data_IF_404951160661
#
_entry.id   IF_404951160661
#
_cell.length_a   1.000
_cell.length_b   1.000
_cell.length_c   1.000
_cell.angle_alpha   90.00
_cell.angle_beta   90.00
_cell.angle_gamma   90.00
#
_symmetry.space_group_name_H-M   'P 1'
#
loop_
_entity.id
_entity.type
_entity.pdbx_description
1 polymer ?
#
# COMPACT_ATOMS: atom_id res chain seq x y z
N UNK A 1 -17.26 31.36 -8.76
CA UNK A 1 -17.74 30.67 -7.79
C UNK A 1 -17.54 31.22 -7.00
N UNK A 2 -18.88 30.95 -5.69
CA UNK A 2 -19.21 31.92 -4.39
C UNK A 2 -18.78 30.92 -3.60
N UNK A 3 -18.28 31.15 -1.96
CA UNK A 3 -18.67 30.64 -1.11
C UNK A 3 -20.15 30.59 -0.48
N UNK A 4 -20.07 28.88 0.06
CA UNK A 4 -21.54 29.22 0.50
C UNK A 4 -22.37 29.14 1.68
N UNK A 5 -21.60 29.94 2.53
CA UNK A 5 -21.75 30.62 3.91
C UNK A 5 -22.03 32.39 3.10
N UNK A 6 -20.45 32.72 2.51
CA UNK A 6 -20.37 33.96 2.16
C UNK A 6 -20.85 34.34 0.86
N UNK A 7 -21.00 35.48 0.43
CA UNK A 7 -21.09 36.36 -1.06
C UNK A 7 -19.81 36.23 -1.72
N UNK A 8 -18.53 35.86 -0.73
CA UNK A 8 -17.30 36.39 -1.67
C UNK A 8 -16.63 35.19 -2.51
N UNK A 9 -15.81 35.35 -3.08
CA UNK A 9 -15.07 34.64 -4.21
C UNK A 9 -14.26 33.75 -3.32
N UNK A 10 -14.50 32.46 -3.86
CA UNK A 10 -14.31 31.46 -3.24
C UNK A 10 -13.00 30.90 -3.96
N UNK A 11 -11.46 30.34 -2.70
CA UNK A 11 -10.27 30.31 -3.05
C UNK A 11 -9.79 29.00 -2.87
N UNK A 12 -10.78 28.05 -2.01
CA UNK A 12 -10.86 26.57 -2.26
C UNK A 12 -11.93 25.70 -2.04
N UNK A 13 -11.58 24.54 -1.99
CA UNK A 13 -12.90 23.67 -1.82
C UNK A 13 -12.75 22.33 -1.06
N UNK A 14 -13.97 22.04 -0.05
CA UNK A 14 -13.65 20.70 0.41
C UNK A 14 -13.40 19.46 -0.10
N UNK A 15 -12.49 19.03 0.42
CA UNK A 15 -11.98 17.68 -0.07
C UNK A 15 -13.04 16.48 0.48
N UNK A 16 -13.96 16.68 1.46
CA UNK A 16 -15.00 15.55 1.46
C UNK A 16 -16.06 16.04 0.96
N UNK A 17 -16.64 17.29 0.50
CA UNK A 17 -17.71 17.53 0.44
C UNK A 17 -18.35 18.46 -1.28
N UNK A 18 -17.03 18.72 -1.58
CA UNK A 18 -17.17 19.34 -2.30
C UNK A 18 -17.37 20.90 -2.50
N UNK A 19 -17.68 21.12 -1.39
CA UNK A 19 -18.39 22.60 -1.54
C UNK A 19 -17.07 23.44 -1.70
N UNK A 20 -17.52 24.87 -2.11
CA UNK A 20 -16.42 25.88 -2.83
C UNK A 20 -16.35 26.87 -0.81
N UNK A 21 -15.25 27.54 -0.79
CA UNK A 21 -15.01 27.66 0.24
C UNK A 21 -13.96 29.15 0.65
N UNK A 22 -14.50 30.19 0.83
CA UNK A 22 -13.32 31.62 0.93
C UNK A 22 -12.48 31.46 1.90
N UNK A 23 -11.55 32.36 1.66
CA UNK A 23 -10.67 32.31 2.75
C UNK A 23 -10.50 32.05 4.36
N UNK A 24 -11.72 33.04 4.98
CA UNK A 24 -12.64 32.51 6.23
C UNK A 24 -13.16 31.15 6.31
N UNK A 25 -13.89 30.85 5.52
CA UNK A 25 -13.88 29.55 6.25
C UNK A 25 -13.26 27.96 5.76
N UNK A 26 -11.81 28.76 5.43
CA UNK A 26 -11.44 27.47 5.15
C UNK A 26 -10.83 26.97 6.08
N UNK A 27 -10.87 26.13 7.03
CA UNK A 27 -10.03 25.42 7.70
C UNK A 27 -9.26 23.87 6.90
N UNK A 28 -8.08 24.22 7.78
CA UNK A 28 -6.91 23.24 7.05
C UNK A 28 -7.46 21.83 8.00
N UNK A 29 -6.99 20.88 7.35
CA UNK A 29 -6.87 19.49 7.76
C UNK A 29 -5.15 19.39 8.45
N UNK A 30 -5.10 18.26 9.46
CA UNK A 30 -3.23 18.40 9.49
C UNK A 30 -2.46 17.59 8.53
N UNK A 31 -3.40 17.08 7.26
CA UNK A 31 -3.00 16.23 6.26
C UNK A 31 -3.05 17.62 5.08
N UNK A 32 -3.44 18.93 5.47
CA UNK A 32 -3.12 19.75 4.71
C UNK A 32 -4.57 19.77 3.50
N UNK A 33 -5.29 19.22 3.74
CA UNK A 33 -6.54 19.36 2.97
C UNK A 33 -7.49 20.63 3.13
N UNK A 34 -8.34 21.10 2.71
CA UNK A 34 -9.31 22.27 3.28
C UNK A 34 -10.66 21.77 3.48
N UNK A 35 -11.35 21.91 4.61
CA UNK A 35 -12.37 21.37 4.97
C UNK A 35 -13.36 22.40 5.03
N UNK A 36 -14.98 22.14 5.78
CA UNK A 36 -15.90 23.13 5.77
C UNK A 36 -16.56 23.38 6.82
N UNK A 37 -16.17 22.08 7.90
CA UNK A 37 -16.66 21.90 8.79
C UNK A 37 -15.83 20.73 9.67
N UNK A 38 -15.97 21.23 11.35
CA UNK A 38 -15.34 19.92 12.05
C UNK A 38 -15.86 18.18 11.75
N UNK A 39 -16.85 18.29 11.02
CA UNK A 39 -17.31 16.81 10.97
C UNK A 39 -17.06 16.38 9.91
N UNK A 40 -16.76 17.46 8.72
CA UNK A 40 -15.66 17.14 7.19
C UNK A 40 -14.54 16.39 7.90
N UNK A 41 -14.16 17.48 8.57
CA UNK A 41 -12.35 17.52 9.30
C UNK A 41 -12.27 15.72 10.05
N UNK A 42 -13.72 15.67 10.66
CA UNK A 42 -13.39 13.93 11.48
C UNK A 42 -13.21 13.11 10.48
N UNK A 43 -14.26 13.15 9.08
CA UNK A 43 -14.40 11.95 8.48
C UNK A 43 -12.93 11.52 7.50
N UNK A 44 -12.40 12.93 7.10
CA UNK A 44 -10.96 13.28 6.45
C UNK A 44 -10.41 12.44 7.67
N UNK A 45 -9.58 12.85 8.43
CA UNK A 45 -9.03 11.82 9.17
C UNK A 45 -9.47 10.18 9.59
N UNK A 46 -10.49 10.26 9.56
CA UNK A 46 -10.79 8.93 9.74
C UNK A 46 -10.87 8.09 8.25
N UNK A 47 -11.47 8.75 7.25
CA UNK A 47 -10.50 8.07 5.72
C UNK A 47 -9.16 7.94 5.56
N UNK A 48 -8.55 8.89 6.41
CA UNK A 48 -7.16 8.54 6.55
C UNK A 48 -6.39 7.81 7.49
N UNK A 49 -7.22 7.17 8.93
CA UNK A 49 -7.03 6.50 9.48
C UNK A 49 -6.98 4.75 9.13
N UNK A 50 -8.05 5.07 8.45
CA UNK A 50 -8.07 3.20 7.51
C UNK A 50 -7.31 2.82 6.44
N UNK A 51 -6.96 4.22 5.48
CA UNK A 51 -6.05 4.03 4.59
C UNK A 51 -4.48 3.47 5.28
N UNK A 52 -4.29 4.31 6.35
CA UNK A 52 -2.99 3.81 7.02
C UNK A 52 -2.78 1.98 7.74
N UNK A 53 -4.10 1.84 8.06
CA UNK A 53 -3.92 0.53 8.57
C UNK A 53 -4.34 -0.31 7.00
N UNK A 54 -5.04 0.08 6.20
CA UNK A 54 -4.94 -0.95 5.17
C UNK A 54 -3.34 -0.59 4.42
N UNK A 55 -2.76 -0.55 3.98
CA UNK A 55 -1.58 -0.09 3.98
C UNK A 55 -1.05 -0.85 4.64
N UNK A 56 -0.64 -0.88 6.07
CA UNK A 56 0.00 -1.67 6.95
C UNK A 56 -0.04 -3.26 6.97
N UNK A 57 -1.39 -3.37 6.83
CA UNK A 57 -2.02 -4.62 6.65
C UNK A 57 -1.32 -5.35 5.16
N UNK A 58 -1.71 -4.57 4.24
CA UNK A 58 -1.16 -4.89 3.11
C UNK A 58 0.40 -4.91 2.46
N UNK A 59 1.56 -4.45 3.55
CA UNK A 59 2.85 -4.71 3.36
C UNK A 59 2.80 -6.09 4.31
N UNK A 60 2.41 -6.06 5.56
CA UNK A 60 2.68 -7.16 6.22
C UNK A 60 2.05 -8.65 5.74
N UNK A 61 1.16 -8.72 5.20
CA UNK A 61 0.33 -9.92 4.19
C UNK A 61 1.46 -9.95 2.72
N UNK A 62 1.84 -8.88 2.42
CA UNK A 62 2.85 -8.87 1.28
C UNK A 62 4.08 -9.69 1.54
N UNK A 63 4.66 -9.22 2.84
CA UNK A 63 5.72 -9.97 3.48
C UNK A 63 5.72 -11.92 3.35
N UNK A 64 4.71 -11.45 4.53
CA UNK A 64 3.98 -13.44 4.53
C UNK A 64 3.90 -14.10 3.43
N UNK A 65 3.45 -13.12 2.11
CA UNK A 65 3.18 -13.85 0.65
C UNK A 65 4.70 -14.49 0.06
N UNK A 66 5.86 -13.44 0.30
CA UNK A 66 6.98 -13.42 -0.17
C UNK A 66 7.53 -14.53 0.71
N UNK A 67 7.73 -14.57 2.06
CA UNK A 67 7.97 -16.02 2.62
C UNK A 67 7.50 -17.34 1.87
N UNK A 68 6.35 -16.77 2.05
CA UNK A 68 5.94 -18.61 1.73
C UNK A 68 6.56 -18.60 0.45
N UNK A 69 6.18 -18.11 -0.52
CA UNK A 69 7.03 -18.38 -2.03
C UNK A 69 8.23 -18.68 -2.49
N UNK A 70 9.34 -18.49 -1.10
CA UNK A 70 10.69 -18.63 -0.83
C UNK A 70 10.49 -20.10 -0.38
N UNK A 71 9.48 -20.41 0.49
CA UNK A 71 9.29 -21.50 1.63
C UNK A 71 9.03 -22.91 -0.06
N UNK A 72 8.11 -22.41 -0.25
CA UNK A 72 7.49 -23.53 -1.33
C UNK A 72 8.93 -23.82 -2.66
N UNK A 73 9.50 -22.55 -3.10
CA UNK A 73 9.95 -22.84 -4.13
C UNK A 73 11.31 -24.02 -3.16
N UNK A 74 11.90 -23.70 -2.54
CA UNK A 74 13.20 -24.62 -1.52
C UNK A 74 12.41 -25.73 -1.83
N UNK A 75 11.11 -26.02 -1.08
CA UNK A 75 10.75 -27.63 -1.10
C UNK A 75 10.43 -28.10 -2.44
N UNK A 76 10.46 -27.06 -3.69
CA UNK A 76 10.50 -27.73 -4.68
C UNK A 76 11.44 -27.93 -5.74
N UNK A 77 12.34 -27.11 -5.49
CA UNK A 77 14.26 -27.44 -5.25
C UNK A 77 14.45 -28.55 -5.38
N UNK A 78 14.27 -29.18 -3.72
CA UNK A 78 14.44 -30.26 -2.41
C UNK A 78 13.77 -31.20 -3.29
N UNK A 79 12.77 -31.37 -3.89
CA UNK A 79 11.83 -32.56 -4.93
C UNK A 79 12.46 -32.37 -6.23
N UNK A 80 13.08 -31.72 -6.84
CA UNK A 80 14.08 -31.63 -8.10
C UNK A 80 15.10 -31.98 -8.12
N UNK A 81 15.62 -32.09 -6.85
CA UNK A 81 17.24 -32.71 -6.76
C UNK A 81 16.76 -34.69 -6.27
N UNK A 82 15.90 -34.71 -5.58
CA UNK A 82 15.38 -36.10 -5.73
C UNK A 82 14.72 -37.07 -6.76
N UNK A 83 14.34 -36.18 -7.96
CA UNK A 83 14.31 -36.64 -8.99
C UNK A 83 15.30 -36.83 -9.52
N UNK A 84 16.50 -35.73 -9.75
CA UNK A 84 18.06 -36.51 -10.70
C UNK A 84 18.26 -37.96 -10.07
N UNK A 85 17.94 -38.60 -8.56
CA UNK A 85 18.26 -39.54 -8.19
C UNK A 85 17.70 -40.73 -8.92
N UNK A 86 16.20 -40.66 -9.58
CA UNK A 86 15.25 -41.23 -10.02
C UNK A 86 15.61 -41.60 -11.79
N UNK A 87 16.20 -41.15 -12.09
CA UNK A 87 16.92 -40.87 -13.84
C UNK A 87 15.30 -40.39 -14.42
N UNK A 88 14.12 -39.09 -13.90
CA UNK A 88 12.67 -38.85 -13.88
C UNK A 88 13.57 -37.24 -14.59
N UNK A 89 14.32 -37.20 -15.83
CA UNK A 89 14.80 -36.03 -15.93
C UNK A 89 13.86 -35.21 -16.58
N UNK A 90 12.26 -35.85 -16.73
CA UNK A 90 11.58 -34.36 -17.61
C UNK A 90 10.88 -33.59 -16.43
N UNK A 91 10.73 -34.47 -15.28
CA UNK A 91 10.01 -34.22 -14.04
C UNK A 91 11.11 -32.77 -13.24
N UNK A 92 12.32 -33.03 -13.16
CA UNK A 92 13.33 -32.18 -12.88
C UNK A 92 13.33 -30.75 -13.37
N UNK A 93 13.39 -31.03 -14.48
CA UNK A 93 13.38 -29.50 -15.58
C UNK A 93 12.14 -29.10 -15.38
N UNK A 94 10.90 -29.63 -15.32
CA UNK A 94 9.67 -29.15 -15.02
C UNK A 94 9.80 -28.39 -13.86
N UNK A 95 10.12 -28.80 -12.83
CA UNK A 95 10.10 -29.01 -11.50
C UNK A 95 10.97 -27.30 -10.85
N UNK A 96 12.19 -27.88 -11.53
CA UNK A 96 13.28 -26.55 -11.34
C UNK A 96 13.20 -25.34 -12.20
N UNK A 97 12.67 -25.62 -13.58
CA UNK A 97 11.89 -24.23 -13.95
C UNK A 97 10.46 -23.47 -12.73
N UNK A 98 9.94 -24.82 -12.57
CA UNK A 98 8.89 -24.11 -11.78
C UNK A 98 9.30 -23.02 -10.54
N UNK A 99 10.28 -24.36 -9.87
CA UNK A 99 10.79 -23.61 -8.08
C UNK A 99 11.89 -22.59 -8.67
N UNK A 100 12.00 -22.45 -9.66
CA UNK A 100 13.30 -20.94 -10.15
C UNK A 100 12.34 -19.54 -10.54
N UNK A 101 11.27 -19.78 -11.07
CA UNK A 101 10.28 -18.95 -11.81
C UNK A 101 9.37 -18.42 -10.38
N UNK A 102 9.33 -19.61 -8.96
CA UNK A 102 8.75 -19.21 -8.08
C UNK A 102 9.47 -17.99 -7.29
N UNK A 103 10.88 -18.54 -7.35
CA UNK A 103 11.96 -17.56 -6.60
C UNK A 103 12.30 -16.34 -7.53
N UNK A 104 12.18 -16.33 -8.49
CA UNK A 104 12.35 -14.90 -8.83
C UNK A 104 11.20 -13.87 -9.05
N UNK A 105 9.92 -14.59 -9.16
CA UNK A 105 8.05 -13.88 -8.60
C UNK A 105 8.31 -13.18 -7.43
N UNK A 106 8.93 -14.01 -6.38
CA UNK A 106 9.28 -13.66 -4.98
C UNK A 106 10.05 -12.54 -4.89
N UNK A 107 11.41 -12.90 -5.58
CA UNK A 107 11.89 -11.53 -5.14
C UNK A 107 11.69 -10.12 -6.04
N UNK A 108 10.68 -10.12 -7.18
CA UNK A 108 10.22 -8.98 -7.54
C UNK A 108 9.12 -8.48 -6.90
N UNK A 109 8.28 -9.16 -6.27
CA UNK A 109 7.55 -9.07 -4.97
C UNK A 109 8.35 -8.15 -4.12
N UNK A 110 8.76 -8.54 -3.49
CA UNK A 110 9.54 -7.94 -2.13
C UNK A 110 10.00 -6.50 -3.01
N UNK A 111 10.92 -6.46 -4.16
CA UNK A 111 11.03 -5.32 -4.52
C UNK A 111 10.33 -4.42 -4.84
N UNK A 112 8.78 -4.27 -5.32
CA UNK A 112 8.01 -3.84 -5.85
C UNK A 112 7.04 -3.70 -4.20
N UNK A 113 7.25 -4.09 -3.48
CA UNK A 113 6.59 -3.96 -1.94
C UNK A 113 7.25 -2.66 -1.75
N UNK A 114 8.86 -2.66 -1.44
CA UNK A 114 9.73 -1.83 -0.95
C UNK A 114 9.52 -0.13 -2.05
N UNK A 115 9.40 -0.10 -3.18
CA UNK A 115 8.68 1.08 -3.89
C UNK A 115 7.78 1.10 -3.35
N UNK A 116 6.96 0.86 -3.21
CA UNK A 116 5.34 1.61 -2.66
C UNK A 116 5.59 1.45 -1.20
N UNK A 117 6.13 1.68 -0.43
CA UNK A 117 6.34 2.28 1.14
C UNK A 117 7.00 3.68 0.90
N UNK A 118 5.85 5.06 0.28
CA UNK A 118 6.38 6.17 0.98
C UNK A 118 6.25 6.11 2.63
N UNK A 119 8.01 5.93 2.96
CA UNK A 119 8.32 5.66 4.50
C UNK A 119 7.67 7.42 4.31
N UNK A 120 6.37 7.72 4.49
CA UNK A 120 6.37 9.25 5.28
C UNK A 120 7.20 9.21 6.52
N UNK A 121 8.62 9.01 6.87
CA UNK A 121 9.11 9.50 8.14
C UNK A 121 8.64 10.79 7.72
N UNK A 122 8.04 11.24 9.00
CA UNK A 122 7.92 13.15 9.54
C UNK A 122 7.45 13.02 10.43
N UNK A 123 6.25 12.32 10.88
CA UNK A 123 5.25 12.67 12.49
C UNK A 123 6.01 11.49 13.86
N UNK A 124 6.86 10.81 13.92
CA UNK A 124 7.33 10.41 14.93
C UNK A 124 8.81 10.57 15.88
N UNK A 125 9.04 11.93 15.34
CA UNK A 125 10.50 12.89 15.77
C UNK A 125 10.20 13.86 16.79
N UNK A 126 8.95 13.84 17.14
CA UNK A 126 8.62 14.75 18.24
C UNK A 126 7.73 14.42 19.50
N UNK A 127 7.90 13.59 20.08
CA UNK A 127 7.45 13.29 21.20
C UNK A 127 8.31 12.83 22.39
#
# INVERSE_FOLDING_TARGET
MKCIEHNNEAVAVCSNCGVALCSECSSRSPSSKYCCSENCLQQISFSEGVAELTLERATKASMAGAYGSYLLGLVFLGFAVWGLFNDFIGAVIYMGLFGCGMIVMGYFYQRSAKSKIPVNKSKHAEL
#
